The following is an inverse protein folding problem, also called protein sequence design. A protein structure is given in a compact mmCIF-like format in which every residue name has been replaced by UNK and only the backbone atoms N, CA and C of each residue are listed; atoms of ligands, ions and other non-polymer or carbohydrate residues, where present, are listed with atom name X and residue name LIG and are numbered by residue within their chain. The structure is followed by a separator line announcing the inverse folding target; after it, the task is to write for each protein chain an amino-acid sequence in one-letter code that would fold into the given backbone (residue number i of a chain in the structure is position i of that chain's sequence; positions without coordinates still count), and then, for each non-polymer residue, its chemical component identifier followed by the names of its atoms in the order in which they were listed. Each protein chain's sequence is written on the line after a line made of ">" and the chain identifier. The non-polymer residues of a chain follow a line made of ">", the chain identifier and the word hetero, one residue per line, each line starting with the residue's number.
data_IF_667619912160
#
_entry.id   IF_667619912160
#
_cell.length_a   1.000
_cell.length_b   1.000
_cell.length_c   1.000
_cell.angle_alpha   90.00
_cell.angle_beta   90.00
_cell.angle_gamma   90.00
#
_symmetry.space_group_name_H-M   'P 1'
#
loop_
_entity.id
_entity.type
_entity.pdbx_description
1 polymer ?
#
# COMPACT_ATOMS: atom_id res chain seq x y z
N UNK A 1 9.18 -4.82 6.36
CA UNK A 1 8.66 -3.73 5.73
C UNK A 1 10.28 -3.01 6.02
N UNK A 2 10.54 -2.00 5.01
CA UNK A 2 11.66 -1.59 4.98
C UNK A 2 12.59 -0.97 6.15
N UNK A 3 11.80 -0.61 7.57
CA UNK A 3 12.58 -0.22 8.57
C UNK A 3 13.05 -1.67 9.25
N UNK A 4 11.83 -2.61 9.13
CA UNK A 4 12.49 -4.36 10.32
C UNK A 4 12.97 -5.13 9.72
N UNK A 5 13.03 -4.94 7.96
CA UNK A 5 13.91 -5.84 7.53
C UNK A 5 13.05 -7.20 7.00
N UNK A 6 11.96 -6.65 7.37
CA UNK A 6 10.80 -8.22 6.42
C UNK A 6 10.07 -7.76 5.43
N UNK A 7 10.67 -8.66 4.37
CA UNK A 7 10.15 -8.41 3.11
C UNK A 7 9.12 -9.79 2.49
N UNK A 8 9.67 -11.07 2.70
CA UNK A 8 9.75 -11.73 1.95
C UNK A 8 8.42 -12.58 2.07
N UNK A 9 8.32 -12.52 4.01
CA UNK A 9 7.12 -13.53 4.70
C UNK A 9 5.79 -12.78 3.78
N UNK A 10 5.28 -11.23 4.03
CA UNK A 10 4.54 -10.83 3.52
C UNK A 10 3.89 -11.01 2.02
N UNK A 11 5.02 -11.11 1.14
CA UNK A 11 5.11 -11.60 -0.14
C UNK A 11 4.40 -13.15 -0.64
N UNK A 12 4.99 -13.81 0.07
CA UNK A 12 5.08 -15.38 0.12
C UNK A 12 3.51 -15.67 0.69
N UNK A 13 2.73 -15.39 1.74
CA UNK A 13 1.59 -15.11 1.83
C UNK A 13 0.51 -14.72 0.67
N UNK A 14 1.09 -13.58 0.31
CA UNK A 14 -0.14 -12.93 -1.21
C UNK A 14 0.19 -13.82 -2.32
N UNK A 15 1.74 -14.48 -2.56
CA UNK A 15 1.69 -15.28 -3.61
C UNK A 15 0.89 -16.70 -3.42
N UNK A 16 0.66 -17.27 -1.92
CA UNK A 16 0.19 -18.16 -1.78
C UNK A 16 -1.43 -18.43 -2.21
N UNK A 17 -2.05 -17.08 -2.22
CA UNK A 17 -3.55 -16.67 -2.65
C UNK A 17 -3.69 -16.95 -4.18
N UNK A 18 -4.97 -18.09 -4.16
CA UNK A 18 -4.92 -18.40 -5.62
C UNK A 18 -5.84 -17.08 -6.45
N UNK A 19 -5.16 -17.16 -7.47
CA UNK A 19 -6.45 -15.59 -8.32
C UNK A 19 -5.62 -14.54 -7.99
N UNK A 20 -4.58 -14.42 -7.07
CA UNK A 20 -3.72 -12.99 -6.88
C UNK A 20 -2.62 -12.90 -7.94
N UNK A 21 -2.67 -12.37 -8.87
CA UNK A 21 -1.37 -12.07 -9.70
C UNK A 21 -0.50 -10.70 -8.94
N UNK A 22 0.75 -11.43 -7.89
CA UNK A 22 1.44 -10.34 -7.12
C UNK A 22 2.41 -9.63 -8.27
N UNK A 23 2.29 -7.91 -8.36
CA UNK A 23 3.15 -7.08 -8.84
C UNK A 23 3.82 -5.92 -7.98
N UNK A 24 5.03 -6.11 -8.17
CA UNK A 24 5.97 -4.87 -7.19
C UNK A 24 5.66 -3.70 -7.87
N UNK A 25 5.85 -2.32 -7.59
CA UNK A 25 6.46 -1.13 -7.59
C UNK A 25 7.34 -0.99 -7.55
N UNK A 26 8.10 -0.34 -8.92
CA UNK A 26 9.54 0.09 -9.20
C UNK A 26 10.74 0.34 -7.72
N UNK A 27 9.58 1.47 -7.10
CA UNK A 27 10.63 1.23 -5.68
C UNK A 27 9.74 0.37 -4.56
N UNK A 28 10.59 -0.66 -4.34
CA UNK A 28 10.56 -1.88 -3.35
C UNK A 28 11.12 -1.59 -2.36
N UNK A 29 11.07 -2.87 -1.58
CA UNK A 29 11.88 -3.07 -0.52
C UNK A 29 12.66 -2.54 0.26
N UNK A 30 14.38 -2.00 -0.04
CA UNK A 30 15.40 -1.32 0.65
C UNK A 30 14.59 0.34 0.10
N UNK A 31 14.07 0.09 -0.61
CA UNK A 31 14.15 1.71 -2.11
C UNK A 31 12.50 1.66 -1.41
N UNK A 32 11.82 1.19 -0.63
CA UNK A 32 10.68 1.31 -1.01
C UNK A 32 10.10 2.99 -0.27
N UNK A 33 9.23 3.88 -0.59
CA UNK A 33 8.77 5.30 0.01
C UNK A 33 7.40 5.26 0.96
N UNK A 34 7.74 6.17 2.12
CA UNK A 34 6.92 6.35 2.75
C UNK A 34 5.63 6.67 1.95
N UNK A 35 4.14 5.96 2.88
CA UNK A 35 3.22 6.91 2.38
C UNK A 35 2.81 8.08 2.96
N UNK A 36 3.62 9.02 3.73
CA UNK A 36 3.82 10.09 4.39
C UNK A 36 2.78 10.42 4.94
N UNK A 37 2.08 9.88 5.86
CA UNK A 37 1.06 9.97 7.56
C UNK A 37 1.38 9.27 8.24
N UNK A 38 2.83 8.79 8.68
CA UNK A 38 3.80 8.66 9.83
C UNK A 38 3.99 10.01 10.73
N UNK A 39 4.99 9.80 11.99
CA UNK A 39 5.15 10.82 12.42
C UNK A 39 4.49 12.03 12.70
N UNK A 40 3.50 12.24 12.88
CA UNK A 40 2.59 13.38 12.78
C UNK A 40 2.95 14.27 11.83
N UNK A 41 3.25 13.65 10.54
CA UNK A 41 3.88 14.51 9.08
C UNK A 41 2.31 15.69 8.60
N UNK A 42 1.45 14.77 9.10
CA UNK A 42 0.31 15.37 8.80
C UNK A 42 -0.27 16.53 9.63
N UNK A 43 -0.17 16.51 10.58
CA UNK A 43 0.00 17.43 11.91
C UNK A 43 0.78 18.87 11.70
N UNK A 44 2.05 18.55 10.94
CA UNK A 44 3.16 19.80 10.89
C UNK A 44 2.86 20.20 9.00
N UNK A 45 2.23 19.67 8.09
CA UNK A 45 2.53 19.90 6.95
C UNK A 45 1.56 18.84 5.99
N UNK A 46 0.54 19.01 6.12
CA UNK A 46 -0.97 18.40 5.27
C UNK A 46 -0.18 18.31 3.77
N UNK A 47 -0.09 19.54 2.89
CA UNK A 47 0.29 19.39 1.63
C UNK A 47 1.66 18.47 1.45
N UNK A 48 2.85 18.26 2.30
CA UNK A 48 3.58 17.58 2.44
C UNK A 48 3.07 15.71 2.57
N UNK A 49 2.40 15.63 3.16
CA UNK A 49 1.72 14.49 3.16
C UNK A 49 0.76 13.86 2.26
N UNK A 50 -0.26 15.52 1.39
CA UNK A 50 -0.68 14.54 0.25
C UNK A 50 -0.13 14.77 -0.80
N UNK A 51 1.18 15.57 -1.22
CA UNK A 51 1.67 15.12 -2.07
C UNK A 51 2.83 14.00 -2.46
N UNK A 52 3.01 13.35 -1.16
CA UNK A 52 3.69 11.83 -0.74
C UNK A 52 2.93 10.96 -1.21
N UNK A 53 1.93 10.60 -0.43
CA UNK A 53 0.47 10.06 -0.61
C UNK A 53 -0.24 9.88 -2.34
N UNK A 54 0.13 11.07 -3.11
CA UNK A 54 -0.26 11.02 -4.54
C UNK A 54 1.04 10.79 -5.23
N UNK A 55 1.81 10.83 -5.09
CA UNK A 55 3.24 10.57 -5.63
C UNK A 55 3.30 9.00 -5.30
N UNK A 56 2.58 7.93 -4.11
CA UNK A 56 3.07 6.49 -4.04
C UNK A 56 1.84 6.13 -4.75
N UNK A 57 0.70 6.60 -4.78
CA UNK A 57 -0.67 5.93 -5.56
C UNK A 57 -0.60 6.07 -7.15
N UNK A 58 0.16 6.88 -7.32
CA UNK A 58 0.57 6.94 -8.84
C UNK A 58 1.63 5.83 -9.61
N UNK A 59 2.43 5.43 -8.51
CA UNK A 59 3.73 4.27 -8.19
C UNK A 59 2.61 2.55 -8.65
N UNK A 60 1.61 3.21 -7.80
CA UNK A 60 0.95 2.09 -7.70
C UNK A 60 -0.18 1.58 -9.48
N UNK A 61 -0.92 2.82 -9.93
CA UNK A 61 -1.28 2.95 -11.25
C UNK A 61 -0.52 2.59 -11.89
N UNK A 62 0.82 3.08 -11.99
CA UNK A 62 1.95 2.50 -12.99
C UNK A 62 2.32 0.44 -13.28
N UNK A 63 1.66 0.17 -12.06
CA UNK A 63 1.91 -1.23 -11.91
C UNK A 63 0.57 -2.28 -13.13
N UNK A 64 -0.49 -1.14 -13.15
CA UNK A 64 -1.76 -1.59 -13.13
C UNK A 64 -2.34 -2.34 -11.97
N UNK A 65 -1.56 -2.29 -10.88
CA UNK A 65 -2.34 -2.71 -9.83
C UNK A 65 -3.82 -2.13 -9.60
N UNK A 66 -4.62 -3.15 -8.70
CA UNK A 66 -5.80 -2.79 -8.55
C UNK A 66 -6.40 -2.18 -7.04
N UNK A 67 -5.31 -3.01 -6.37
CA UNK A 67 -5.32 -3.31 -5.08
C UNK A 67 -3.81 -2.99 -4.11
N UNK A 68 -3.12 -2.14 -3.44
CA UNK A 68 -2.43 -1.62 -2.75
C UNK A 68 -1.94 -2.27 -1.62
N UNK A 69 -1.45 -3.18 -1.08
CA UNK A 69 -1.62 -4.24 0.19
C UNK A 69 -0.18 -3.60 1.22
N UNK A 70 -0.61 -3.77 2.12
CA UNK A 70 0.19 -2.88 3.66
C UNK A 70 -0.43 -3.66 4.70
N UNK A 71 0.62 -3.29 6.04
CA UNK A 71 0.89 -4.19 7.08
C UNK A 71 0.73 -2.92 7.82
N UNK A 72 0.21 -1.11 7.86
CA UNK A 72 0.39 -0.69 8.15
C UNK A 72 -1.25 0.38 8.31
N UNK A 73 -1.58 0.61 9.53
CA UNK A 73 -3.37 1.20 9.92
C UNK A 73 -3.16 2.30 9.18
N UNK A 74 -2.06 3.22 9.49
CA UNK A 74 -1.80 4.93 8.61
C UNK A 74 -1.43 4.90 7.44
N UNK A 75 -0.36 3.75 6.35
CA UNK A 75 -0.50 3.58 5.04
C UNK A 75 -1.91 3.41 4.76
N UNK A 76 -2.89 2.38 4.72
CA UNK A 76 -4.48 2.07 4.67
C UNK A 76 -4.77 3.28 4.55
N UNK A 77 -4.85 4.00 5.41
CA UNK A 77 -6.09 5.49 5.67
C UNK A 77 -5.27 6.63 4.66
N UNK A 78 -4.26 6.70 4.37
CA UNK A 78 -3.61 7.86 4.07
C UNK A 78 -3.89 7.62 2.16
N UNK A 79 -3.08 6.50 1.99
CA UNK A 79 -3.51 5.67 0.58
C UNK A 79 -5.06 5.63 -0.01
N UNK A 80 -5.79 5.34 0.84
CA UNK A 80 -6.93 5.28 0.35
C UNK A 80 -7.35 6.86 0.59
N UNK A 81 -7.24 7.74 0.85
CA UNK A 81 -7.29 9.01 0.52
C UNK A 81 -6.51 9.36 -0.21
N UNK A 82 -5.66 9.68 -0.86
CA UNK A 82 -4.97 9.90 -1.62
C UNK A 82 -5.69 9.03 -3.01
N UNK A 83 -5.85 7.71 -2.83
CA UNK A 83 -6.92 7.32 -4.26
C UNK A 83 -8.22 8.25 -4.42
N UNK A 84 -8.78 8.61 -3.54
CA UNK A 84 -10.19 9.12 -3.57
C UNK A 84 -9.97 10.47 -3.94
N UNK A 85 -9.20 11.53 -3.36
CA UNK A 85 -8.80 13.08 -3.58
C UNK A 85 -8.60 13.00 -5.28
N UNK A 86 -7.34 12.05 -5.65
CA UNK A 86 -6.83 12.08 -6.79
C UNK A 86 -7.98 11.14 -8.21
N UNK A 87 -8.86 11.00 -7.52
CA UNK A 87 -9.85 9.96 -8.76
C UNK A 87 -9.01 8.67 -9.00
N UNK A 88 -8.14 8.22 -8.29
CA UNK A 88 -7.70 6.93 -8.92
C UNK A 88 -8.12 5.60 -8.28
N UNK A 89 -8.56 5.21 -9.09
CA UNK A 89 -9.24 3.68 -8.91
C UNK A 89 -8.62 2.45 -7.80
N UNK A 90 -7.90 2.65 -6.95
CA UNK A 90 -6.93 1.83 -6.07
C UNK A 90 -7.59 1.42 -4.94
N UNK A 91 -7.73 0.19 -4.31
CA UNK A 91 -8.42 -0.08 -3.04
C UNK A 91 -6.95 -0.07 -2.18
N UNK A 92 -6.93 0.62 -0.92
CA UNK A 92 -6.02 0.41 -0.01
C UNK A 92 -6.51 -0.69 0.96
N UNK A 93 -5.46 -1.75 1.46
CA UNK A 93 -5.99 -3.05 2.23
C UNK A 93 -4.90 -3.15 2.81
N UNK A 94 -5.03 -3.75 4.06
CA UNK A 94 -4.31 -4.42 5.10
C UNK A 94 -4.18 -6.31 4.56
N UNK A 95 -2.84 -6.35 5.05
CA UNK A 95 -2.62 -8.31 4.36
C UNK A 95 -3.53 -9.12 4.95
N UNK A 96 -3.87 -8.45 6.42
CA UNK A 96 -5.18 -9.37 7.01
C UNK A 96 -6.40 -9.63 6.46
N UNK A 97 -6.87 -8.16 6.00
CA UNK A 97 -7.98 -8.19 5.15
C UNK A 97 -7.79 -9.28 3.95
N UNK A 98 -6.93 -9.23 3.34
CA UNK A 98 -6.46 -9.69 1.75
C UNK A 98 -6.93 -11.68 2.29
N UNK A 99 -6.08 -11.86 3.26
CA UNK A 99 -5.78 -13.39 3.69
C UNK A 99 -7.38 -13.59 4.11
N UNK A 100 -8.22 -12.93 4.86
CA UNK A 100 -9.66 -12.88 5.19
C UNK A 100 -10.35 -13.07 4.24
N UNK A 101 -10.39 -12.30 3.29
CA UNK A 101 -11.30 -12.60 1.91
C UNK A 101 -10.82 -13.90 1.38
N UNK A 102 -9.58 -14.15 0.95
CA UNK A 102 -9.62 -15.70 0.53
C UNK A 102 -9.42 -16.52 1.32
N UNK A 103 -10.11 -16.56 2.56
CA UNK A 103 -10.88 -17.72 3.16
C UNK A 103 -11.62 -17.85 3.47
N UNK A 104 -12.88 -16.65 2.79
CA UNK A 104 -14.37 -16.95 2.70
C UNK A 104 -14.65 -16.88 1.75
N UNK A 105 -13.77 -16.94 0.60
CA UNK A 105 -13.87 -17.57 -1.02
C UNK A 105 -13.75 -18.43 -1.45
N UNK A 106 -13.56 -20.01 -0.23
CA UNK A 106 -12.95 -21.15 -0.40
C UNK A 106 -14.61 -22.25 0.27
#
# INVERSE_FOLDING_TARGET
>A
GRTSGIYDPPRQIIEAIPGIQFVEMAENREMALCCGGGGDAEMADPELTAAVAKHRIQQVQETGGRVVISACQQCDRTLAEAARKNRIRIRAMDIVQVVWQAMQEQ
#
